data_IF_424514229958
#
_entry.id   IF_424514229958
#
_cell.length_a   1.000
_cell.length_b   1.000
_cell.length_c   1.000
_cell.angle_alpha   90.00
_cell.angle_beta   90.00
_cell.angle_gamma   90.00
#
_symmetry.space_group_name_H-M   'P 1'
#
loop_
_entity.id
_entity.type
_entity.pdbx_description
1 polymer ?
#
# COMPACT_ATOMS: atom_id res chain seq x y z
N UNK A 1 -10.32 7.84 -32.85
CA UNK A 1 -8.74 7.40 -33.16
C UNK A 1 -8.27 6.40 -31.95
N UNK A 2 -7.84 5.37 -32.08
CA UNK A 2 -7.28 4.86 -30.29
C UNK A 2 -6.11 5.45 -30.22
N UNK A 3 -5.38 5.78 -28.98
CA UNK A 3 -4.40 6.07 -28.80
C UNK A 3 -3.16 5.07 -28.45
N UNK A 4 -2.30 4.85 -29.24
CA UNK A 4 -1.05 4.20 -29.29
C UNK A 4 0.21 4.99 -28.73
N UNK A 5 0.04 4.23 -27.60
CA UNK A 5 1.09 4.54 -26.91
C UNK A 5 2.76 4.46 -27.31
N UNK A 6 3.66 5.04 -26.96
CA UNK A 6 5.12 4.82 -28.23
C UNK A 6 5.72 3.62 -26.91
N UNK A 7 5.22 3.55 -25.92
CA UNK A 7 5.97 2.82 -24.49
C UNK A 7 5.22 2.62 -23.40
N UNK A 8 4.91 1.18 -22.99
CA UNK A 8 4.62 0.99 -21.58
C UNK A 8 5.42 0.94 -20.60
N UNK A 9 4.91 1.79 -19.67
CA UNK A 9 5.61 1.47 -18.05
C UNK A 9 5.04 1.29 -17.24
N UNK A 10 5.46 0.33 -16.47
CA UNK A 10 4.33 -0.36 -15.23
C UNK A 10 5.46 -0.07 -14.33
N UNK A 11 4.86 1.17 -13.19
CA UNK A 11 5.57 1.61 -11.61
C UNK A 11 5.00 1.03 -10.46
N UNK A 12 6.17 0.21 -10.34
CA UNK A 12 5.66 -0.35 -9.32
C UNK A 12 6.17 0.51 -7.74
N UNK A 13 5.27 0.38 -6.44
CA UNK A 13 5.53 0.87 -5.19
C UNK A 13 5.93 -0.32 -4.13
N UNK A 14 6.40 -0.39 -3.06
CA UNK A 14 6.33 -0.98 -2.14
C UNK A 14 5.19 -1.68 -1.88
N UNK A 15 4.05 -0.86 -1.83
CA UNK A 15 2.73 -1.51 -1.54
C UNK A 15 1.50 -1.84 -2.37
N UNK A 16 2.34 -2.13 -3.61
CA UNK A 16 1.46 -2.79 -4.63
C UNK A 16 1.11 -4.35 -4.16
N UNK A 17 2.28 -4.91 -3.49
CA UNK A 17 2.48 -6.01 -3.87
C UNK A 17 1.48 -6.57 -2.44
N UNK A 18 0.97 -5.64 -1.78
CA UNK A 18 0.05 -5.65 -0.69
C UNK A 18 -1.39 -4.96 -0.78
N UNK A 19 -1.27 -4.28 -1.79
CA UNK A 19 -2.68 -3.25 -2.24
C UNK A 19 -3.47 -4.13 -2.76
N UNK A 20 -2.64 -4.45 -4.14
CA UNK A 20 -3.21 -5.92 -5.29
C UNK A 20 -4.32 -6.52 -4.33
N UNK A 21 -4.37 -6.98 -3.14
CA UNK A 21 -4.57 -8.04 -2.34
C UNK A 21 -5.88 -7.93 -1.75
N UNK A 22 -6.35 -5.72 -1.54
CA UNK A 22 -7.77 -5.56 -1.06
C UNK A 22 -8.90 -5.81 -1.69
N UNK A 23 -8.89 -6.69 -2.94
CA UNK A 23 -9.89 -7.20 -3.14
C UNK A 23 -10.23 -7.75 -2.48
N UNK A 24 -9.58 -7.82 -1.02
CA UNK A 24 -9.76 -8.88 0.35
C UNK A 24 -10.75 -8.14 1.07
N UNK A 25 -12.13 -7.16 0.05
CA UNK A 25 -13.41 -7.50 0.00
C UNK A 25 -14.53 -8.44 -0.41
N UNK A 26 -13.46 -9.02 -1.57
CA UNK A 26 -13.93 -9.81 -2.50
C UNK A 26 -13.77 -10.87 -1.38
N UNK A 27 -12.21 -11.37 -1.12
CA UNK A 27 -11.84 -12.30 -0.26
C UNK A 27 -12.75 -12.70 0.95
N UNK A 28 -12.60 -11.46 1.69
CA UNK A 28 -14.03 -11.40 2.88
C UNK A 28 -15.20 -11.70 2.45
N UNK A 29 -15.83 -11.03 1.18
CA UNK A 29 -16.57 -11.24 0.80
C UNK A 29 -16.65 -13.44 0.44
N UNK A 30 -15.58 -13.80 0.15
CA UNK A 30 -15.60 -15.53 -0.06
C UNK A 30 -15.26 -15.63 0.96
N UNK A 31 -15.25 -15.49 2.03
CA UNK A 31 -15.55 -15.94 3.47
C UNK A 31 -16.84 -16.01 4.47
N UNK A 32 -17.32 -14.49 3.95
CA UNK A 32 -18.65 -14.32 4.60
C UNK A 32 -19.51 -15.06 3.77
N UNK A 33 -19.45 -15.85 2.26
CA UNK A 33 -20.22 -16.44 0.89
C UNK A 33 -20.28 -17.86 1.76
N UNK A 34 -18.60 -18.35 1.80
CA UNK A 34 -18.50 -19.57 2.35
C UNK A 34 -19.06 -20.10 3.59
N UNK A 35 -19.12 -19.39 4.44
CA UNK A 35 -19.96 -19.57 6.05
C UNK A 35 -21.26 -19.10 5.98
N UNK A 36 -21.70 -19.08 4.74
CA UNK A 36 -23.69 -18.75 4.10
C UNK A 36 -23.64 -19.89 3.65
N UNK A 37 -24.36 -20.76 3.85
CA UNK A 37 -24.88 -21.35 2.89
C UNK A 37 -25.80 -21.49 1.48
N UNK A 38 -26.79 -20.26 2.35
CA UNK A 38 -27.52 -19.62 1.36
C UNK A 38 -26.97 -18.66 0.11
N UNK A 39 -25.78 -17.68 0.66
CA UNK A 39 -25.07 -16.99 -0.14
C UNK A 39 -24.10 -17.86 -1.12
N UNK A 40 -23.53 -18.86 -0.50
CA UNK A 40 -22.86 -19.56 -1.22
C UNK A 40 -23.37 -20.20 -2.72
N UNK A 41 -25.01 -20.65 -2.51
CA UNK A 41 -25.27 -21.09 -3.53
C UNK A 41 -26.16 -20.22 -4.40
N UNK A 42 -26.04 -18.95 -4.03
CA UNK A 42 -26.67 -17.29 -5.09
C UNK A 42 -25.04 -16.89 -5.28
N UNK A 43 -23.90 -17.12 -5.36
CA UNK A 43 -22.67 -16.96 -5.99
C UNK A 43 -22.07 -18.20 -6.79
N UNK A 44 -22.89 -19.09 -6.77
CA UNK A 44 -22.62 -20.54 -8.05
C UNK A 44 -23.48 -20.23 -8.62
N UNK A 45 -24.87 -18.74 -8.92
CA UNK A 45 -25.75 -18.50 -9.98
C UNK A 45 -25.36 -17.82 -10.66
N UNK A 46 -25.06 -16.61 -9.67
CA UNK A 46 -24.63 -15.28 -10.27
C UNK A 46 -23.84 -14.61 -9.46
N UNK A 47 -22.37 -15.01 -9.84
CA UNK A 47 -21.12 -14.62 -8.98
C UNK A 47 -21.48 -13.02 -8.56
N UNK A 48 -21.19 -12.21 -9.97
CA UNK A 48 -21.00 -10.95 -9.63
C UNK A 48 -22.05 -9.97 -9.38
N UNK A 49 -23.14 -10.58 -9.33
CA UNK A 49 -24.59 -9.71 -8.63
C UNK A 49 -24.19 -10.13 -6.79
N UNK A 50 -23.67 -10.93 -6.33
CA UNK A 50 -23.34 -11.74 -5.28
C UNK A 50 -21.98 -10.71 -4.20
N UNK A 51 -21.20 -10.62 -5.12
CA UNK A 51 -20.20 -9.79 -4.63
C UNK A 51 -20.67 -8.47 -4.52
N UNK A 52 -21.46 -7.72 -5.40
CA UNK A 52 -21.80 -6.42 -5.38
C UNK A 52 -22.94 -6.37 -4.18
N UNK A 53 -23.38 -7.18 -3.43
CA UNK A 53 -24.72 -7.15 -2.31
C UNK A 53 -23.60 -7.57 -1.59
N UNK A 54 -22.68 -8.25 -1.19
CA UNK A 54 -21.69 -8.08 -0.41
C UNK A 54 -20.81 -6.82 -0.01
N UNK A 55 -20.43 -6.25 -0.83
CA UNK A 55 -19.83 -5.04 -1.03
C UNK A 55 -20.71 -3.64 -0.38
N UNK A 56 -21.86 -4.25 -0.90
CA UNK A 56 -23.00 -3.18 -0.25
C UNK A 56 -23.30 -3.21 0.94
N UNK A 57 -23.57 -4.53 1.54
CA UNK A 57 -23.66 -4.82 2.95
C UNK A 57 -22.77 -4.54 3.73
N UNK A 58 -21.36 -4.37 3.45
CA UNK A 58 -20.44 -3.96 4.19
C UNK A 58 -19.75 -2.44 4.01
N UNK A 59 -20.46 -1.88 2.49
CA UNK A 59 -20.38 -0.40 2.87
C UNK A 59 -21.54 -0.08 4.16
N UNK A 60 -22.83 -0.70 3.44
CA UNK A 60 -23.68 -0.20 4.24
C UNK A 60 -23.61 -0.30 5.97
N UNK A 61 -22.89 -1.51 6.57
CA UNK A 61 -22.45 -1.61 7.50
C UNK A 61 -21.44 -0.83 8.14
N UNK A 62 -20.62 -0.44 7.29
CA UNK A 62 -19.64 0.85 7.69
C UNK A 62 -20.54 2.53 7.36
N UNK A 63 -20.81 2.20 6.54
CA UNK A 63 -22.01 3.62 6.83
C UNK A 63 -23.29 3.47 8.16
N UNK A 64 -23.57 2.58 8.35
CA UNK A 64 -24.30 2.60 9.55
C UNK A 64 -23.36 2.26 11.00
N UNK A 65 -22.35 2.15 10.87
CA UNK A 65 -21.04 2.66 12.07
C UNK A 65 -20.78 3.86 11.68
N UNK A 66 -20.63 4.61 10.64
CA UNK A 66 -20.49 5.99 10.67
C UNK A 66 -21.54 7.23 10.73
N UNK A 67 -22.89 6.49 10.67
CA UNK A 67 -24.39 6.68 10.83
C UNK A 67 -24.68 6.50 12.58
N UNK A 68 -24.23 5.40 12.98
CA UNK A 68 -24.38 5.53 14.18
C UNK A 68 -23.38 6.45 15.28
N UNK A 69 -22.49 6.81 14.61
CA UNK A 69 -21.87 8.61 15.27
C UNK A 69 -22.31 9.32 15.12
N UNK A 70 -22.97 9.53 13.98
CA UNK A 70 -24.06 10.71 13.56
C UNK A 70 -25.19 10.98 14.10
N UNK A 71 -25.58 9.61 14.87
CA UNK A 71 -27.12 9.73 15.22
C UNK A 71 -26.88 10.02 16.88
N UNK A 72 -25.70 9.06 17.00
CA UNK A 72 -24.84 9.58 18.83
C UNK A 72 -24.93 11.03 18.89
N UNK A 73 -23.89 11.84 17.61
CA UNK A 73 -24.19 13.53 17.55
C UNK A 73 -25.55 13.96 17.53
N UNK A 74 -26.95 12.93 17.01
CA UNK A 74 -27.83 14.04 17.40
C UNK A 74 -28.51 13.84 18.50
N UNK A 75 -28.34 12.31 18.98
CA UNK A 75 -29.14 11.72 20.14
C UNK A 75 -28.42 12.07 21.59
N UNK A 76 -27.22 13.00 21.27
CA UNK A 76 -26.34 13.02 22.55
C UNK A 76 -26.95 14.66 23.19
N UNK A 77 -28.30 15.14 22.74
CA UNK A 77 -29.34 15.63 22.84
C UNK A 77 -30.19 15.48 24.24
N UNK A 78 -29.89 14.01 24.44
CA UNK A 78 -30.92 13.39 25.70
C UNK A 78 -30.45 12.48 26.45
N UNK A 79 -28.88 11.63 26.34
CA UNK A 79 -28.17 11.19 27.57
C UNK A 79 -26.41 11.50 27.58
N UNK A 80 -26.52 12.25 28.43
CA UNK A 80 -25.13 12.68 28.65
C UNK A 80 -23.56 11.33 28.25
N UNK A 81 -22.85 11.21 27.95
CA UNK A 81 -21.85 11.07 27.81
C UNK A 81 -21.19 11.91 26.78
N UNK A 82 -20.95 12.37 27.27
CA UNK A 82 -19.93 13.61 26.41
C UNK A 82 -18.97 13.53 26.24
N UNK A 83 -18.72 13.10 24.26
CA UNK A 83 -17.77 12.83 23.72
C UNK A 83 -16.82 13.89 24.22
N UNK A 84 -15.12 13.75 24.47
CA UNK A 84 -14.45 14.57 24.74
C UNK A 84 -14.64 15.82 23.38
N UNK A 85 -14.44 17.32 24.15
CA UNK A 85 -14.47 18.55 23.29
C UNK A 85 -12.85 18.43 22.76
N UNK A 86 -12.08 17.88 23.10
CA UNK A 86 -10.52 18.17 22.73
C UNK A 86 -10.99 16.99 21.79
N UNK A 87 -9.92 17.56 20.32
CA UNK A 87 -9.53 16.44 19.91
C UNK A 87 -8.80 15.15 19.94
N UNK A 88 -7.40 15.51 20.55
CA UNK A 88 -6.81 15.00 20.88
C UNK A 88 -6.92 13.73 22.02
N UNK A 89 -7.63 14.23 22.92
CA UNK A 89 -8.53 12.94 23.88
C UNK A 89 -9.35 12.31 22.96
N UNK A 90 -10.07 12.43 21.92
CA UNK A 90 -11.15 11.45 21.18
C UNK A 90 -10.13 10.99 19.77
N UNK A 91 -8.99 11.61 19.49
CA UNK A 91 -7.95 10.63 18.42
C UNK A 91 -7.31 9.47 19.73
N UNK A 92 -7.13 9.58 20.64
CA UNK A 92 -6.38 8.74 21.63
C UNK A 92 -7.61 7.37 22.11
N UNK A 93 -9.22 7.65 22.32
CA UNK A 93 -9.80 6.72 22.46
C UNK A 93 -10.20 6.08 21.33
N UNK A 94 -10.29 6.43 19.93
CA UNK A 94 -10.27 5.82 18.63
C UNK A 94 -8.92 5.10 18.68
N UNK A 95 -8.02 5.51 19.04
CA UNK A 95 -7.03 4.52 18.99
C UNK A 95 -7.34 3.08 19.54
N UNK A 96 -7.78 3.63 20.86
CA UNK A 96 -7.85 2.74 22.40
C UNK A 96 -8.84 1.32 21.48
N UNK A 97 -10.13 2.20 21.06
CA UNK A 97 -11.10 1.49 20.40
C UNK A 97 -10.72 0.49 19.18
N UNK A 98 -10.11 1.03 18.05
CA UNK A 98 -9.56 0.39 17.46
C UNK A 98 -8.30 -0.76 17.71
N UNK A 99 -7.68 -0.56 18.56
CA UNK A 99 -7.09 -1.70 19.25
C UNK A 99 -7.66 -2.78 19.72
N UNK A 100 -8.54 -2.32 20.71
CA UNK A 100 -9.71 -3.32 21.60
C UNK A 100 -10.18 -4.47 20.46
N UNK A 101 -10.79 -3.26 19.23
CA UNK A 101 -11.15 -4.36 17.82
C UNK A 101 -10.34 -5.66 17.15
N UNK A 102 -8.99 -4.89 17.06
CA UNK A 102 -7.90 -5.46 16.50
C UNK A 102 -7.02 -6.67 17.86
N UNK A 103 -8.10 -7.47 18.88
CA UNK A 103 -7.15 -7.84 20.26
C UNK A 103 -5.75 -7.38 20.50
N UNK A 104 -5.32 -6.47 20.27
CA UNK A 104 -4.07 -5.85 20.99
C UNK A 104 -4.16 -5.56 22.03
N UNK A 105 -3.28 -5.78 23.12
CA UNK A 105 -2.96 -5.92 24.90
C UNK A 105 -3.16 -4.51 25.06
N UNK A 106 -4.06 -3.88 26.17
CA UNK A 106 -4.21 -2.55 26.67
C UNK A 106 -2.77 -2.11 27.34
N UNK A 107 -1.90 -2.79 27.50
CA UNK A 107 -0.27 -2.58 27.88
C UNK A 107 0.25 -2.77 27.08
N UNK A 108 0.12 -2.80 25.69
CA UNK A 108 1.11 -2.81 23.93
C UNK A 108 0.65 -1.54 23.52
N UNK A 109 -0.99 -1.42 23.97
CA UNK A 109 -1.71 0.03 23.57
C UNK A 109 -1.13 1.68 24.56
N UNK A 110 -0.93 1.31 25.63
CA UNK A 110 -0.52 2.14 26.80
C UNK A 110 0.84 2.92 26.50
N UNK A 111 1.51 1.71 26.07
CA UNK A 111 3.43 1.70 26.00
C UNK A 111 3.66 2.58 24.67
N UNK A 112 2.40 1.82 23.91
CA UNK A 112 2.98 2.89 21.93
C UNK A 112 1.98 4.16 22.14
N UNK A 113 0.85 4.57 23.11
CA UNK A 113 0.65 6.02 22.89
C UNK A 113 1.23 6.83 23.71
N UNK A 114 2.10 6.18 25.21
CA UNK A 114 3.27 6.73 25.56
C UNK A 114 4.37 7.41 24.79
N UNK A 115 4.60 6.77 23.93
CA UNK A 115 6.06 6.47 23.12
C UNK A 115 5.83 7.84 21.66
N UNK A 116 4.59 7.99 21.76
CA UNK A 116 4.06 8.38 20.44
C UNK A 116 3.04 9.93 21.09
N UNK A 117 3.19 10.37 22.29
CA UNK A 117 2.02 11.23 22.31
C UNK A 117 2.02 12.89 21.84
N UNK A 118 3.22 12.73 21.27
CA UNK A 118 3.77 14.52 20.55
C UNK A 118 3.21 14.49 19.49
N UNK A 119 3.12 12.81 18.84
CA UNK A 119 2.39 12.10 17.23
C UNK A 119 0.87 12.75 17.33
N UNK A 120 0.18 11.62 18.33
CA UNK A 120 -1.01 11.48 18.92
C UNK A 120 -1.54 13.25 18.78
N UNK A 121 -0.91 14.16 19.76
CA UNK A 121 -1.57 15.17 19.64
C UNK A 121 -1.48 16.10 18.79
N UNK A 122 -0.48 15.84 18.03
CA UNK A 122 -0.73 16.54 16.21
C UNK A 122 -1.65 16.10 15.46
N UNK A 123 -1.51 15.28 15.38
CA UNK A 123 -2.46 14.23 14.92
C UNK A 123 -3.92 14.05 15.07
N UNK A 124 -4.31 14.51 16.32
CA UNK A 124 -5.46 14.94 17.09
C UNK A 124 -6.08 16.20 16.74
N UNK A 125 -5.08 17.15 16.47
CA UNK A 125 -5.37 18.87 15.87
C UNK A 125 -5.23 18.53 13.86
N UNK A 126 -4.83 17.22 13.46
CA UNK A 126 -4.48 17.43 12.00
C UNK A 126 -3.53 17.55 11.43
N UNK A 127 -2.62 18.01 11.94
CA UNK A 127 -1.18 18.49 11.30
C UNK A 127 -0.59 17.15 10.82
N UNK A 128 -0.88 15.84 11.24
CA UNK A 128 -0.45 14.59 10.89
C UNK A 128 -1.37 13.71 10.38
N UNK A 129 -1.64 12.82 9.22
CA UNK A 129 -2.05 12.10 9.51
C UNK A 129 -2.43 10.95 10.12
N UNK A 130 -3.57 10.87 10.86
CA UNK A 130 -4.07 9.94 11.82
C UNK A 130 -3.82 8.15 11.45
N UNK A 131 -3.66 7.89 10.16
CA UNK A 131 -4.08 6.76 9.81
C UNK A 131 -2.12 6.23 9.39
N UNK A 132 -1.35 6.84 9.00
CA UNK A 132 -0.08 6.99 9.41
C UNK A 132 0.19 6.02 10.80
N UNK A 133 0.01 7.25 11.69
CA UNK A 133 0.25 6.97 13.06
C UNK A 133 -0.22 5.65 13.17
N UNK A 134 -2.17 5.58 13.43
CA UNK A 134 -2.60 3.73 13.55
C UNK A 134 -2.15 2.87 12.84
N UNK A 135 -1.42 3.04 11.66
CA UNK A 135 -0.87 1.61 10.46
C UNK A 135 0.00 1.56 11.69
N UNK A 136 0.56 1.67 12.44
CA UNK A 136 2.16 1.23 12.63
C UNK A 136 1.68 0.12 13.99
N UNK A 137 0.56 0.91 14.57
CA UNK A 137 0.02 0.00 15.96
C UNK A 137 -0.68 -1.34 15.35
N UNK A 138 -1.57 -0.99 14.17
CA UNK A 138 -2.96 -2.19 13.58
C UNK A 138 -2.24 -2.85 12.25
N UNK A 139 -1.05 -2.13 11.93
CA UNK A 139 -0.75 -3.10 10.85
C UNK A 139 1.17 -3.14 11.06
N UNK A 140 1.67 -3.91 12.01
CA UNK A 140 3.20 -3.21 12.56
C UNK A 140 3.85 -4.32 11.47
N UNK A 141 3.51 -5.15 10.77
CA UNK A 141 4.05 -6.29 9.90
C UNK A 141 4.27 -5.40 8.44
N UNK A 142 3.49 -4.78 8.41
CA UNK A 142 2.92 -3.97 6.72
C UNK A 142 4.34 -3.84 5.83
N UNK A 143 5.25 -3.75 6.10
CA UNK A 143 6.47 -3.41 5.26
C UNK A 143 7.41 -4.98 5.39
N UNK A 144 7.15 -5.76 6.51
CA UNK A 144 8.08 -6.98 5.87
C UNK A 144 7.40 -7.40 4.96
N UNK A 145 5.78 -7.73 5.43
CA UNK A 145 5.11 -8.43 4.32
C UNK A 145 5.38 -8.19 2.90
N UNK A 146 5.43 -6.17 2.54
CA UNK A 146 6.07 -5.98 1.37
C UNK A 146 7.35 -6.25 0.67
N UNK A 147 8.74 -6.14 1.66
CA UNK A 147 9.59 -5.96 1.05
C UNK A 147 10.36 -7.16 1.15
N UNK A 148 9.92 -8.29 1.96
CA UNK A 148 10.81 -9.53 2.87
C UNK A 148 9.75 -10.30 2.30
N UNK A 149 8.68 -10.62 1.57
CA UNK A 149 7.77 -11.66 1.05
C UNK A 149 7.50 -12.51 1.76
N UNK A 150 6.78 -12.74 3.25
CA UNK A 150 7.10 -14.25 3.89
C UNK A 150 6.64 -14.96 3.18
N UNK A 151 6.42 -16.21 3.36
CA UNK A 151 6.19 -17.29 2.77
C UNK A 151 3.94 -17.44 2.50
N UNK A 152 3.66 -16.53 3.59
CA UNK A 152 2.26 -16.62 3.63
C UNK A 152 1.46 -14.95 3.32
N UNK A 153 2.25 -14.62 2.30
CA UNK A 153 2.70 -13.33 1.27
C UNK A 153 2.86 -13.97 0.22
N UNK A 154 3.25 -14.94 -0.28
CA UNK A 154 3.70 -15.75 -1.48
C UNK A 154 2.87 -15.53 -2.78
N UNK A 155 1.47 -16.01 -2.66
CA UNK A 155 0.55 -16.19 -3.37
C UNK A 155 0.08 -14.85 -3.64
N UNK A 156 0.27 -13.79 -3.11
CA UNK A 156 -0.13 -12.13 -3.39
C UNK A 156 1.21 -11.50 -4.08
N UNK A 157 2.00 -12.00 -4.17
CA UNK A 157 3.19 -11.79 -5.01
C UNK A 157 2.96 -12.35 -6.26
N UNK A 158 2.73 -13.67 -6.33
CA UNK A 158 2.40 -14.55 -7.61
C UNK A 158 1.30 -13.82 -8.39
N UNK A 159 0.28 -13.23 -7.72
CA UNK A 159 -0.58 -12.77 -8.72
C UNK A 159 -0.20 -11.35 -9.14
N UNK A 160 0.40 -10.68 -8.29
CA UNK A 160 1.12 -9.57 -9.39
C UNK A 160 2.07 -10.26 -10.23
N UNK A 161 2.97 -11.03 -10.08
CA UNK A 161 3.41 -11.50 -11.34
C UNK A 161 2.71 -11.96 -12.52
N UNK A 162 1.59 -12.35 -12.28
CA UNK A 162 0.75 -13.16 -13.27
C UNK A 162 0.47 -11.90 -14.06
N UNK A 163 -0.04 -11.01 -13.18
CA UNK A 163 -0.39 -10.12 -13.94
C UNK A 163 0.18 -8.94 -14.64
N UNK A 164 1.57 -8.72 -14.39
CA UNK A 164 2.62 -8.07 -14.83
C UNK A 164 3.27 -9.00 -15.97
N UNK A 165 3.08 -10.43 -16.64
CA UNK A 165 3.05 -11.78 -17.65
C UNK A 165 2.04 -11.23 -18.75
N UNK A 166 1.00 -10.74 -18.19
CA UNK A 166 -0.18 -10.24 -18.96
C UNK A 166 -0.13 -9.42 -19.66
N UNK A 167 0.20 -8.43 -18.76
CA UNK A 167 0.53 -6.86 -19.38
C UNK A 167 1.45 -6.76 -20.83
N UNK A 168 2.79 -7.48 -20.22
CA UNK A 168 3.93 -7.71 -20.94
C UNK A 168 3.33 -8.16 -22.13
N UNK A 169 2.70 -9.85 -22.21
CA UNK A 169 2.20 -9.90 -23.60
C UNK A 169 1.24 -9.41 -24.56
N UNK A 170 0.84 -8.92 -23.75
CA UNK A 170 -0.16 -7.65 -24.31
C UNK A 170 0.53 -6.78 -25.14
N UNK A 171 1.44 -6.12 -24.20
CA UNK A 171 2.28 -5.14 -25.00
C UNK A 171 3.05 -5.74 -26.58
N UNK A 172 3.81 -7.02 -26.34
CA UNK A 172 4.45 -7.72 -27.48
C UNK A 172 3.23 -7.82 -28.65
N UNK A 173 2.46 -7.92 -28.11
CA UNK A 173 1.02 -8.77 -29.17
C UNK A 173 0.68 -7.65 -30.46
N UNK A 174 1.14 -6.04 -29.43
CA UNK A 174 0.81 -4.88 -30.00
C UNK A 174 2.16 -3.77 -30.28
N UNK A 175 2.98 -4.72 -30.43
CA UNK A 175 4.67 -4.49 -30.57
C UNK A 175 4.78 -2.66 -29.64
N UNK A 176 4.84 -2.89 -28.59
CA UNK A 176 4.83 -1.40 -27.81
C UNK A 176 5.73 -1.99 -26.56
N UNK A 177 6.66 -1.13 -26.92
CA UNK A 177 7.73 -1.64 -25.72
C UNK A 177 7.32 -1.55 -24.02
N UNK A 178 7.99 -2.53 -23.73
CA UNK A 178 7.40 -2.01 -22.17
C UNK A 178 8.65 -2.19 -21.21
N UNK A 179 8.79 -1.91 -19.96
CA UNK A 179 9.36 -1.65 -19.15
C UNK A 179 8.56 -1.93 -17.72
N UNK A 180 9.65 -2.33 -16.39
CA UNK A 180 9.16 -2.11 -15.67
C UNK A 180 9.99 -0.83 -14.51
N UNK A 181 9.46 -0.28 -13.68
CA UNK A 181 10.12 0.51 -12.72
C UNK A 181 9.90 0.33 -11.06
N UNK A 182 10.30 0.33 -10.45
CA UNK A 182 10.41 -0.14 -9.09
C UNK A 182 10.84 1.28 -8.03
N UNK A 183 10.07 1.81 -7.46
CA UNK A 183 9.93 2.77 -6.67
C UNK A 183 10.19 2.29 -5.15
N UNK A 184 11.37 2.19 -4.33
CA UNK A 184 11.55 2.09 -3.18
C UNK A 184 10.43 2.73 -1.95
N UNK A 185 10.51 2.12 -1.19
CA UNK A 185 10.42 2.71 0.24
C UNK A 185 10.66 3.88 1.07
N UNK A 186 10.94 4.75 1.93
CA UNK A 186 11.44 5.67 2.10
C UNK A 186 12.47 4.69 3.21
N UNK A 187 11.72 3.63 3.40
CA UNK A 187 12.59 2.73 4.64
C UNK A 187 13.67 1.95 3.85
N UNK A 188 13.89 2.05 2.80
CA UNK A 188 15.14 1.33 2.08
C UNK A 188 16.19 2.58 2.04
N UNK A 189 15.68 3.67 1.85
CA UNK A 189 16.93 4.64 2.04
C UNK A 189 17.04 5.76 2.79
N UNK A 190 15.83 6.14 3.23
CA UNK A 190 16.18 7.27 4.69
C UNK A 190 16.38 6.69 5.94
N UNK A 191 17.42 6.87 6.77
CA UNK A 191 18.05 6.23 7.91
C UNK A 191 16.38 7.09 9.50
N UNK A 192 16.39 8.14 8.93
CA UNK A 192 15.47 9.10 9.79
C UNK A 192 14.24 8.56 9.46
N UNK A 193 13.78 8.29 8.20
CA UNK A 193 12.32 7.47 7.90
C UNK A 193 11.97 6.04 8.77
N UNK A 194 13.64 5.48 8.14
CA UNK A 194 13.62 4.23 8.92
C UNK A 194 13.66 4.24 10.89
N UNK A 195 14.16 5.12 11.34
CA UNK A 195 13.78 5.23 12.77
C UNK A 195 12.49 6.13 13.36
N UNK A 196 11.81 6.74 12.10
CA UNK A 196 10.01 6.92 12.16
C UNK A 196 9.41 5.53 12.02
N UNK A 197 9.72 4.59 11.15
CA UNK A 197 8.87 3.81 10.90
C UNK A 197 8.97 3.03 12.69
N UNK A 198 9.94 2.92 12.48
CA UNK A 198 10.51 2.07 14.49
C UNK A 198 9.20 2.39 15.34
N UNK A 199 9.70 3.81 15.14
CA UNK A 199 8.95 4.72 16.69
C UNK A 199 7.06 4.59 16.65
N UNK A 200 6.67 4.41 15.22
CA UNK A 200 5.31 4.64 14.95
C UNK A 200 5.12 3.18 14.99
N UNK A 201 6.23 2.24 14.95
CA UNK A 201 5.81 0.34 15.86
C UNK A 201 5.78 0.02 14.26
N UNK A 202 5.89 -0.04 13.73
CA UNK A 202 6.62 -1.02 12.41
C UNK A 202 7.05 -2.03 12.98
N UNK A 203 7.27 -3.26 12.18
CA UNK A 203 8.68 -3.89 12.23
C UNK A 203 9.40 -3.19 11.16
N UNK A 204 10.42 -3.17 11.16
CA UNK A 204 11.62 -2.56 10.35
C UNK A 204 12.80 -3.44 10.43
N UNK A 205 13.27 -3.76 9.06
CA UNK A 205 14.83 -4.58 9.10
C UNK A 205 15.86 -3.51 8.54
N UNK A 206 16.84 -3.14 9.26
CA UNK A 206 17.89 -2.59 8.89
C UNK A 206 18.56 -3.12 7.93
N UNK A 207 18.68 -4.25 7.39
CA UNK A 207 18.98 -4.46 6.03
C UNK A 207 18.41 -3.43 4.96
N UNK A 208 17.29 -3.49 4.75
CA UNK A 208 17.11 -2.57 3.97
C UNK A 208 17.65 -0.85 3.66
N UNK A 209 18.05 -0.82 4.46
CA UNK A 209 18.95 0.64 4.27
C UNK A 209 19.86 0.22 3.47
N UNK A 210 20.92 -0.65 3.21
CA UNK A 210 22.49 -1.18 3.08
C UNK A 210 21.47 -2.29 1.54
N UNK A 211 20.74 -3.04 1.96
CA UNK A 211 20.90 -4.34 1.13
C UNK A 211 20.14 -4.28 0.20
N UNK A 212 19.52 -4.75 -1.16
CA UNK A 212 18.56 -5.34 -1.82
C UNK A 212 17.61 -5.86 -1.40
N UNK A 213 16.38 -5.70 -0.90
CA UNK A 213 15.27 -6.17 -0.37
C UNK A 213 15.16 -7.81 -1.13
N UNK A 214 14.08 -8.75 -0.59
CA UNK A 214 13.75 -9.58 -0.88
C UNK A 214 12.54 -9.63 -2.44
N UNK A 215 11.78 -8.43 -1.92
CA UNK A 215 10.27 -7.87 -3.05
C UNK A 215 11.76 -7.14 -4.62
N UNK A 216 12.61 -6.49 -3.91
CA UNK A 216 13.49 -6.24 -5.19
C UNK A 216 14.05 -6.95 -6.16
N UNK A 217 14.71 -8.18 -5.14
CA UNK A 217 15.12 -9.63 -6.19
C UNK A 217 14.16 -9.89 -7.51
N UNK A 218 13.15 -10.34 -6.44
CA UNK A 218 11.72 -10.38 -7.18
C UNK A 218 11.46 -10.31 -8.49
N UNK A 219 11.26 -8.83 -8.00
CA UNK A 219 11.32 -7.76 -9.04
C UNK A 219 12.09 -8.10 -10.36
N UNK A 220 12.97 -7.95 -10.45
CA UNK A 220 14.13 -8.44 -10.70
C UNK A 220 14.76 -9.67 -11.62
N UNK A 221 14.16 -10.77 -10.54
CA UNK A 221 14.02 -12.22 -11.35
C UNK A 221 12.70 -12.44 -12.87
N UNK A 222 11.72 -11.48 -12.25
CA UNK A 222 10.33 -11.71 -12.78
C UNK A 222 10.97 -10.87 -14.22
N UNK A 223 11.55 -9.57 -14.20
CA UNK A 223 11.61 -9.03 -15.37
C UNK A 223 12.74 -9.62 -16.54
N UNK A 224 13.46 -10.24 -15.57
CA UNK A 224 14.72 -10.91 -16.25
C UNK A 224 13.79 -12.29 -17.41
N UNK A 225 12.72 -13.29 -16.64
CA UNK A 225 12.02 -14.16 -16.74
C UNK A 225 11.01 -13.66 -18.52
N UNK A 226 10.44 -12.56 -18.09
CA UNK A 226 9.42 -12.03 -18.94
C UNK A 226 10.39 -11.28 -19.97
N UNK A 227 11.59 -11.09 -20.19
CA UNK A 227 12.85 -10.39 -20.72
C UNK A 227 12.39 -8.88 -20.89
N UNK A 228 11.77 -8.24 -19.67
CA UNK A 228 11.61 -6.96 -19.53
C UNK A 228 12.75 -6.08 -19.25
N UNK A 229 13.07 -4.76 -19.58
CA UNK A 229 14.02 -4.09 -18.95
C UNK A 229 13.54 -3.63 -17.28
N UNK A 230 14.38 -3.27 -16.59
CA UNK A 230 13.90 -3.24 -15.53
C UNK A 230 14.63 -1.75 -14.58
N UNK A 231 14.19 -1.12 -14.25
CA UNK A 231 14.84 0.09 -13.15
C UNK A 231 14.61 0.45 -11.97
N UNK A 232 15.41 -0.57 -11.36
CA UNK A 232 15.27 0.20 -9.89
C UNK A 232 16.25 1.13 -9.29
N UNK A 233 15.37 2.05 -8.25
CA UNK A 233 15.50 3.49 -8.25
C UNK A 233 15.99 3.51 -6.70
N UNK A 234 16.18 2.56 -6.26
CA UNK A 234 16.73 1.98 -4.58
C UNK A 234 18.17 3.03 -5.16
N UNK A 235 18.77 1.97 -5.72
CA UNK A 235 20.42 3.14 -5.82
C UNK A 235 20.41 4.35 -5.84
N UNK A 236 19.23 5.25 -6.78
CA UNK A 236 19.26 6.40 -6.99
C UNK A 236 19.00 7.64 -5.97
N UNK A 237 18.12 6.59 -5.06
CA UNK A 237 17.54 7.33 -3.82
C UNK A 237 18.40 6.95 -2.75
N UNK A 238 18.98 6.41 -2.58
CA UNK A 238 20.51 5.86 -0.98
C UNK A 238 21.25 7.18 -1.99
N UNK A 239 21.84 7.48 -3.28
CA UNK A 239 22.73 8.32 -3.25
C UNK A 239 22.86 9.66 -2.96
N UNK A 240 21.08 10.23 -2.91
CA UNK A 240 20.10 11.25 -1.99
C UNK A 240 19.36 11.27 -0.75
N UNK A 241 19.66 10.44 -0.20
CA UNK A 241 18.49 9.72 0.77
C UNK A 241 17.73 10.63 1.64
N UNK A 242 18.05 12.24 2.35
CA UNK A 242 17.75 12.99 2.79
C UNK A 242 16.67 13.65 2.27
N UNK A 243 15.33 13.34 2.75
CA UNK A 243 14.31 14.69 2.10
C UNK A 243 13.86 14.35 1.10
N UNK A 244 13.71 13.45 0.32
CA UNK A 244 13.39 12.85 -0.69
C UNK A 244 11.58 12.51 -0.65
N UNK A 245 11.42 12.50 0.42
CA UNK A 245 9.30 12.39 1.13
C UNK A 245 9.28 13.00 2.28
N UNK A 246 7.75 14.06 2.24
CA UNK A 246 7.77 14.45 3.67
C UNK A 246 7.75 13.55 4.60
N UNK A 247 8.08 14.26 5.97
CA UNK A 247 8.50 13.91 7.14
C UNK A 247 7.11 12.76 7.48
N UNK A 248 5.74 12.61 7.20
CA UNK A 248 4.15 11.77 7.50
C UNK A 248 3.58 11.56 6.25
N UNK A 249 4.50 11.45 5.31
CA UNK A 249 4.20 11.11 4.03
C UNK A 249 5.11 10.02 3.28
N UNK A 250 4.33 8.82 2.38
CA UNK A 250 5.30 8.24 2.06
C UNK A 250 5.63 8.45 0.14
N UNK A 251 4.87 9.40 0.09
CA UNK A 251 5.26 10.04 -1.29
C UNK A 251 6.24 10.96 -1.65
N UNK A 252 7.06 10.81 -3.67
CA UNK A 252 8.04 11.37 -3.02
C UNK A 252 7.34 12.95 -3.04
N UNK A 253 8.61 13.94 -2.22
CA UNK A 253 8.34 15.39 -2.51
C UNK A 253 8.84 16.21 -4.05
N UNK A 254 8.57 17.36 -4.18
CA UNK A 254 8.98 18.15 -5.35
C UNK A 254 10.89 17.29 -5.35
N UNK A 255 11.37 17.61 -4.75
CA UNK A 255 13.01 17.26 -4.96
C UNK A 255 12.89 15.84 -4.84
N UNK A 256 12.24 14.72 -4.52
CA UNK A 256 12.17 13.33 -4.71
C UNK A 256 11.69 13.07 -6.13
N UNK A 257 11.00 13.51 -6.67
CA UNK A 257 10.54 13.65 -8.21
C UNK A 257 12.21 14.00 -9.05
N UNK A 258 12.15 15.21 -8.58
CA UNK A 258 13.35 16.13 -9.37
C UNK A 258 14.78 14.69 -9.05
N UNK A 259 14.70 13.90 -8.31
CA UNK A 259 15.88 13.34 -8.49
C UNK A 259 15.92 11.67 -9.01
N UNK A 260 14.56 11.52 -9.40
CA UNK A 260 14.48 9.75 -9.85
C UNK A 260 14.40 10.63 -11.75
N UNK A 261 13.15 11.88 -11.85
CA UNK A 261 12.91 12.03 -13.12
C UNK A 261 13.97 11.52 -14.19
N UNK A 262 15.12 11.90 -14.03
CA UNK A 262 16.18 11.68 -15.27
C UNK A 262 16.96 10.55 -15.30
N UNK A 263 16.68 9.39 -14.25
CA UNK A 263 16.51 8.52 -13.99
C UNK A 263 15.83 7.23 -15.23
N UNK A 264 14.47 7.70 -14.58
CA UNK A 264 13.27 6.81 -15.75
C UNK A 264 12.96 7.32 -17.04
N UNK A 265 13.73 8.96 -17.49
CA UNK A 265 13.76 9.38 -18.71
C UNK A 265 14.56 9.17 -19.67
N UNK A 266 15.88 8.59 -18.97
CA UNK A 266 16.94 7.84 -19.44
C UNK A 266 16.51 6.11 -19.74
N UNK A 267 15.62 5.83 -18.85
CA UNK A 267 15.41 3.86 -18.84
C UNK A 267 14.68 4.03 -20.10
N UNK A 268 13.62 5.05 -20.24
CA UNK A 268 12.40 5.42 -21.12
C UNK A 268 12.89 5.46 -22.40
N UNK A 269 13.92 6.16 -23.01
CA UNK A 269 14.38 6.57 -23.99
C UNK A 269 15.25 4.97 -24.64
N UNK A 270 16.22 4.16 -23.31
CA UNK A 270 17.20 2.92 -23.57
C UNK A 270 15.95 2.13 -24.01
N UNK A 271 14.34 1.74 -23.24
CA UNK A 271 13.86 1.00 -24.23
C UNK A 271 13.19 1.28 -25.60
N UNK A 272 13.07 2.71 -26.00
CA UNK A 272 12.18 3.10 -27.13
C UNK A 272 13.72 2.94 -28.08
N UNK A 273 14.55 3.09 -28.18
CA UNK A 273 15.84 2.97 -29.02
C UNK A 273 15.77 1.48 -28.94
N UNK A 274 15.82 0.54 -28.30
CA UNK A 274 16.19 -0.80 -28.33
C UNK A 274 15.27 -1.62 -29.51
N UNK A 275 13.83 -0.90 -28.68
CA UNK A 275 12.81 -1.68 -30.30
C UNK A 275 13.10 -1.20 -31.49
N UNK A 276 13.42 0.07 -31.62
CA UNK A 276 13.38 0.32 -32.48
C UNK A 276 14.35 -0.38 -33.64
N UNK A 277 15.57 -0.56 -32.99
CA UNK A 277 16.92 -1.04 -33.72
C UNK A 277 15.88 -2.64 -33.83
N UNK A 278 15.35 -3.51 -33.55
CA UNK A 278 15.19 -4.33 -33.94
C UNK A 278 14.27 -4.51 -35.10
N UNK A 279 13.35 -3.36 -35.77
CA UNK A 279 12.22 -3.50 -36.83
C UNK A 279 13.45 -3.15 -37.95
N UNK A 280 14.77 -2.83 -37.85
CA UNK A 280 15.76 -2.62 -39.20
C UNK A 280 16.29 -3.52 -39.86
N UNK A 281 16.47 -5.16 -39.23
CA UNK A 281 16.79 -6.07 -38.92
C UNK A 281 16.46 -7.10 -39.97
N UNK A 282 14.69 -7.09 -40.00
CA UNK A 282 13.81 -7.78 -40.45
C UNK A 282 13.82 -7.46 -41.90
#
# INVERSE_FOLDING_TARGET
>A
EEIQPDALLLVLYTNDVMDMAQNDAAVQSNDIVSGSFALSALHLLIPHTTEQIVQSWLKAQAMKAANREKVSEQDSNANNTTAPDDPVVRFELDIRNLAAAHNIPESKVNAWIERNRSLIARAGRGDVSQWILLAGLLKSDFYINCLDIPDNRRAMFERLAAVITELKAEADARTIPFGLVYVPSELQFDARKWELGKQLGYEVNPAWLTQTSQLERELQNLAGEINAPFLNLTPVCRAQSAGLVWDYDLHFNERGHAIVAPAIARFVEGIVFAESAKGETE
#
